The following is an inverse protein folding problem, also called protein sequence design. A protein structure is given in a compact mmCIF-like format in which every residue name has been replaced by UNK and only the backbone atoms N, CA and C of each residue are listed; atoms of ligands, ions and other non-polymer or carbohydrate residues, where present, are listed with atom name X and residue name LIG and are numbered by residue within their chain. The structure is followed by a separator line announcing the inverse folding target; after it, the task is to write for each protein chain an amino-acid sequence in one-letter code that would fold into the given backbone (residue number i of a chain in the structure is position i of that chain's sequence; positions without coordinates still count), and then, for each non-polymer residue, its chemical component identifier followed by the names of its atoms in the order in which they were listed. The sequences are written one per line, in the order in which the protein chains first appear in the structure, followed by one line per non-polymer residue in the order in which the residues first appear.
data_IF_939535780702
#
_entry.id   IF_939535780702
#
_cell.length_a   1.000
_cell.length_b   1.000
_cell.length_c   1.000
_cell.angle_alpha   90.00
_cell.angle_beta   90.00
_cell.angle_gamma   90.00
#
_symmetry.space_group_name_H-M   'P 1'
#
loop_
_entity.id
_entity.type
_entity.pdbx_description
1 polymer ?
#
# COMPACT_ATOMS: atom_id res chain seq x y z
N UNK A 1 12.58 -25.35 -26.12
CA UNK A 1 13.24 -23.98 -25.60
C UNK A 1 12.40 -22.76 -24.91
N UNK A 2 11.24 -22.51 -26.27
CA UNK A 2 10.44 -21.33 -25.48
C UNK A 2 9.24 -21.81 -24.32
N UNK A 3 9.18 -23.18 -24.38
CA UNK A 3 8.22 -23.66 -23.23
C UNK A 3 9.21 -24.15 -21.93
N UNK A 4 10.15 -24.71 -21.95
CA UNK A 4 11.67 -24.51 -20.54
C UNK A 4 11.68 -23.38 -20.60
N UNK A 5 11.94 -22.42 -20.59
CA UNK A 5 12.49 -21.15 -20.62
C UNK A 5 10.60 -20.36 -19.82
N UNK A 6 9.30 -20.68 -20.11
CA UNK A 6 8.06 -20.33 -19.33
C UNK A 6 8.10 -21.38 -17.97
N UNK A 7 8.59 -22.13 -18.18
CA UNK A 7 8.14 -23.54 -16.90
C UNK A 7 9.52 -22.53 -15.90
N UNK A 8 10.36 -22.03 -16.57
CA UNK A 8 11.49 -21.86 -15.43
C UNK A 8 11.04 -20.34 -14.64
N UNK A 9 10.56 -19.54 -15.98
CA UNK A 9 10.36 -18.44 -15.29
C UNK A 9 8.59 -18.75 -14.21
N UNK A 10 8.16 -19.67 -14.41
CA UNK A 10 7.17 -19.89 -13.68
C UNK A 10 7.38 -20.52 -12.48
N UNK A 11 8.25 -20.95 -12.19
CA UNK A 11 9.22 -21.43 -10.91
C UNK A 11 9.65 -20.27 -10.51
N UNK A 12 10.61 -19.57 -10.63
CA UNK A 12 11.21 -18.48 -10.23
C UNK A 12 10.10 -17.54 -9.62
N UNK A 13 8.98 -17.38 -10.24
CA UNK A 13 7.95 -16.62 -9.78
C UNK A 13 6.95 -17.38 -8.42
N UNK A 14 6.81 -18.53 -8.28
CA UNK A 14 6.37 -18.75 -7.60
C UNK A 14 6.54 -18.45 -6.35
N UNK A 15 7.55 -18.10 -5.46
CA UNK A 15 7.89 -17.56 -3.97
C UNK A 15 6.86 -16.30 -3.63
N UNK A 16 6.61 -16.06 -5.23
CA UNK A 16 6.33 -14.41 -5.08
C UNK A 16 4.40 -14.92 -4.99
N UNK A 17 4.56 -15.76 -5.36
CA UNK A 17 2.34 -16.11 -5.50
C UNK A 17 2.21 -16.62 -3.54
N UNK A 18 3.14 -16.52 -2.57
CA UNK A 18 3.31 -16.99 -1.44
C UNK A 18 3.07 -15.79 -0.91
N UNK A 19 3.21 -14.71 -1.38
CA UNK A 19 2.89 -13.28 -0.81
C UNK A 19 1.62 -13.10 -0.58
N UNK A 20 0.84 -13.34 -1.59
CA UNK A 20 -0.42 -13.67 -1.83
C UNK A 20 -1.34 -14.49 -0.90
N UNK A 21 -0.87 -15.49 -0.52
CA UNK A 21 -1.46 -16.27 0.46
C UNK A 21 -1.50 -15.66 1.95
N UNK A 22 -0.79 -14.68 2.41
CA UNK A 22 -0.35 -13.92 3.37
C UNK A 22 -1.65 -13.47 4.12
N UNK A 23 -2.83 -12.59 3.39
CA UNK A 23 -4.10 -12.85 3.80
C UNK A 23 -4.90 -13.57 4.42
N UNK A 24 -4.65 -14.43 3.47
CA UNK A 24 -5.59 -16.24 3.94
C UNK A 24 -5.30 -16.40 5.18
N UNK A 25 -3.57 -16.92 5.77
CA UNK A 25 -3.20 -17.20 7.09
C UNK A 25 -3.19 -16.42 7.68
N UNK A 26 -3.36 -14.87 8.10
CA UNK A 26 -3.98 -13.59 8.75
C UNK A 26 -5.07 -14.01 9.29
N UNK A 27 -6.38 -14.43 7.95
CA UNK A 27 -7.40 -14.53 8.04
C UNK A 27 -7.73 -16.06 9.13
N UNK A 28 -6.83 -17.08 9.38
CA UNK A 28 -7.49 -17.88 9.80
C UNK A 28 -6.58 -18.24 11.14
N UNK A 29 -5.20 -17.21 11.36
CA UNK A 29 -4.62 -17.55 12.39
C UNK A 29 -4.36 -16.21 12.97
N UNK A 30 -4.24 -15.03 12.70
CA UNK A 30 -4.36 -13.74 13.39
C UNK A 30 -3.14 -13.18 12.67
N UNK A 31 -3.13 -11.76 13.19
CA UNK A 31 -1.88 -10.98 12.86
C UNK A 31 -0.65 -11.60 13.35
N UNK A 32 -0.38 -12.22 14.46
CA UNK A 32 0.75 -12.96 14.88
C UNK A 32 1.47 -13.63 13.39
N UNK A 33 0.82 -14.48 13.07
CA UNK A 33 1.54 -15.21 11.84
C UNK A 33 1.61 -14.66 10.61
N UNK A 34 0.60 -13.35 10.26
CA UNK A 34 1.24 -13.01 9.16
C UNK A 34 2.66 -12.11 8.90
N UNK A 35 3.02 -11.59 10.34
CA UNK A 35 4.51 -10.70 10.85
C UNK A 35 5.02 -12.20 10.56
N UNK A 36 5.49 -13.17 11.24
CA UNK A 36 5.91 -14.01 10.92
C UNK A 36 6.10 -14.40 9.50
N UNK A 37 5.41 -14.98 8.63
CA UNK A 37 5.31 -15.21 7.26
C UNK A 37 6.45 -14.09 6.48
N UNK A 38 5.78 -12.90 6.62
CA UNK A 38 6.27 -11.04 6.31
C UNK A 38 7.73 -11.47 6.72
N UNK A 39 8.29 -11.87 7.85
CA UNK A 39 9.83 -12.07 8.28
C UNK A 39 10.49 -13.00 7.44
N UNK A 40 9.61 -13.94 7.40
CA UNK A 40 10.46 -15.11 7.24
C UNK A 40 10.59 -15.36 5.55
N UNK A 41 9.26 -14.31 4.73
CA UNK A 41 10.17 -13.76 3.30
C UNK A 41 11.14 -12.85 3.10
N UNK A 42 11.30 -12.10 4.27
CA UNK A 42 12.55 -10.92 4.59
C UNK A 42 13.43 -11.94 4.07
N UNK A 43 13.59 -13.11 4.70
CA UNK A 43 14.96 -13.46 5.47
C UNK A 43 15.67 -14.71 3.91
N UNK A 44 14.09 -15.41 3.47
CA UNK A 44 14.13 -15.62 2.17
C UNK A 44 14.78 -15.06 0.59
N UNK A 45 13.87 -13.79 1.02
CA UNK A 45 14.66 -12.79 -0.02
C UNK A 45 16.25 -12.42 -0.13
N UNK A 46 16.49 -11.52 1.27
CA UNK A 46 17.84 -11.59 1.89
C UNK A 46 19.03 -12.78 1.10
N UNK A 47 18.25 -13.85 1.72
CA UNK A 47 19.22 -15.10 1.34
C UNK A 47 19.40 -15.57 -0.31
N UNK A 48 18.26 -15.23 -0.53
CA UNK A 48 18.40 -14.62 -2.20
C UNK A 48 19.60 -14.26 -3.39
N UNK A 49 19.79 -12.96 -2.41
CA UNK A 49 20.72 -12.11 -3.34
C UNK A 49 21.69 -12.19 -2.57
N UNK A 50 21.97 -13.01 -1.41
CA UNK A 50 23.34 -13.48 -1.11
C UNK A 50 24.23 -14.40 -1.72
N UNK A 51 23.48 -15.23 -2.12
CA UNK A 51 23.79 -16.57 -3.21
C UNK A 51 24.59 -15.80 -4.07
N UNK A 52 25.96 -15.60 -4.33
CA UNK A 52 26.83 -15.54 -6.10
C UNK A 52 25.80 -15.58 -6.84
N UNK A 53 25.96 -15.01 -8.11
CA UNK A 53 25.78 -15.18 -9.16
C UNK A 53 26.52 -16.28 -10.03
N UNK A 54 27.79 -16.29 -9.73
CA UNK A 54 28.53 -17.86 -10.33
C UNK A 54 27.45 -18.76 -9.90
N UNK A 55 26.86 -18.65 -8.50
CA UNK A 55 26.39 -20.14 -7.84
C UNK A 55 24.95 -20.69 -8.58
N UNK A 56 24.42 -19.34 -9.16
CA UNK A 56 23.09 -19.53 -10.12
C UNK A 56 23.02 -20.17 -11.40
N UNK A 57 24.34 -19.69 -11.95
CA UNK A 57 24.63 -20.31 -13.02
C UNK A 57 24.91 -21.69 -12.97
N UNK A 58 25.30 -22.48 -12.34
CA UNK A 58 25.75 -24.36 -11.87
C UNK A 58 24.66 -25.14 -11.34
N UNK A 59 23.83 -23.94 -10.65
CA UNK A 59 22.62 -24.77 -9.90
C UNK A 59 21.33 -24.08 -10.31
N UNK A 60 20.92 -24.55 -11.19
CA UNK A 60 19.59 -24.16 -11.73
C UNK A 60 18.48 -24.20 -10.78
N UNK A 61 17.20 -23.58 -10.17
CA UNK A 61 16.52 -23.39 -9.46
C UNK A 61 17.38 -23.80 -7.82
N UNK A 62 18.01 -22.96 -7.69
CA UNK A 62 18.74 -23.07 -6.20
C UNK A 62 17.64 -21.70 -5.04
N UNK A 63 17.40 -20.53 -5.71
CA UNK A 63 16.05 -19.97 -5.10
C UNK A 63 15.18 -20.51 -4.51
N UNK A 64 14.92 -21.41 -5.90
CA UNK A 64 13.23 -22.23 -5.81
C UNK A 64 13.59 -23.37 -4.70
N UNK A 65 15.02 -23.96 -4.76
CA UNK A 65 15.17 -24.88 -3.40
C UNK A 65 15.23 -24.58 -2.14
N UNK A 66 16.04 -23.24 -1.93
CA UNK A 66 16.19 -22.72 -1.04
C UNK A 66 14.62 -22.22 -0.41
N UNK A 67 13.71 -21.52 -0.77
CA UNK A 67 12.38 -21.23 -0.94
C UNK A 67 11.68 -22.91 0.09
N UNK A 68 11.61 -23.83 -0.82
CA UNK A 68 10.81 -25.08 -0.43
C UNK A 68 11.57 -25.54 0.81
N UNK A 69 13.01 -25.13 1.42
CA UNK A 69 13.76 -25.47 2.28
C UNK A 69 12.94 -24.72 3.38
N UNK A 70 12.90 -23.27 3.14
CA UNK A 70 12.60 -22.31 4.48
C UNK A 70 11.22 -22.90 4.96
N UNK A 71 10.09 -22.77 3.85
CA UNK A 71 9.00 -23.58 4.45
C UNK A 71 8.22 -25.03 4.95
N UNK A 72 9.48 -25.61 4.43
CA UNK A 72 9.33 -26.68 4.66
C UNK A 72 9.75 -27.24 6.14
N UNK A 73 10.96 -26.63 6.13
CA UNK A 73 11.78 -27.31 7.65
C UNK A 73 11.89 -25.98 8.62
N UNK A 74 11.64 -24.75 8.07
CA UNK A 74 11.87 -23.19 9.09
C UNK A 74 10.35 -23.42 9.73
N UNK A 75 10.46 -23.85 11.19
CA UNK A 75 9.60 -23.88 12.38
C UNK A 75 9.19 -22.26 12.02
N UNK A 76 7.85 -21.91 12.61
CA UNK A 76 7.09 -20.55 12.32
C UNK A 76 7.54 -19.75 13.63
N UNK A 77 7.76 -20.48 14.58
CA UNK A 77 8.03 -19.97 16.12
C UNK A 77 9.83 -19.62 16.20
N UNK A 78 10.90 -19.81 14.85
CA UNK A 78 11.96 -19.45 14.90
C UNK A 78 12.05 -18.16 15.11
N UNK A 79 11.47 -16.91 14.89
CA UNK A 79 11.64 -15.96 15.00
C UNK A 79 10.78 -15.52 16.63
N UNK A 80 11.99 -14.92 17.16
CA UNK A 80 11.90 -14.12 18.39
C UNK A 80 10.73 -13.46 18.98
N UNK A 81 9.99 -13.19 19.77
CA UNK A 81 9.18 -12.43 20.23
C UNK A 81 9.14 -10.74 19.74
N UNK A 82 10.52 -10.12 20.60
CA UNK A 82 10.76 -8.71 20.12
C UNK A 82 10.93 -8.34 18.75
N UNK A 83 11.61 -9.28 17.83
CA UNK A 83 12.19 -8.95 16.08
C UNK A 83 10.38 -8.82 16.22
N UNK A 84 9.47 -9.67 16.34
CA UNK A 84 7.92 -9.42 16.10
C UNK A 84 7.26 -8.19 16.48
N UNK A 85 7.92 -8.20 17.69
CA UNK A 85 6.99 -6.73 18.38
C UNK A 85 7.76 -5.11 17.58
N UNK A 86 9.16 -5.17 17.32
CA UNK A 86 9.42 -4.11 16.41
C UNK A 86 9.15 -4.19 15.20
N UNK A 87 8.69 -5.41 14.48
CA UNK A 87 8.12 -5.17 13.05
C UNK A 87 7.08 -5.04 13.15
N UNK A 88 6.06 -5.25 13.91
CA UNK A 88 4.85 -4.37 14.29
C UNK A 88 4.51 -3.15 14.42
N UNK A 89 5.68 -2.92 15.51
CA UNK A 89 5.41 -1.25 15.40
C UNK A 89 6.19 -0.12 14.35
N UNK A 90 7.06 -0.93 13.54
CA UNK A 90 7.62 -0.27 12.63
C UNK A 90 5.90 -0.26 11.57
N UNK A 91 5.54 -1.33 11.17
CA UNK A 91 4.37 -0.81 10.58
C UNK A 91 3.32 0.00 10.81
N UNK A 92 3.40 -0.03 12.10
CA UNK A 92 2.04 0.78 12.71
C UNK A 92 2.56 2.57 12.38
N UNK A 93 3.72 2.58 12.60
CA UNK A 93 4.49 4.07 12.18
C UNK A 93 4.18 4.13 10.79
N UNK A 94 4.86 3.51 10.13
CA UNK A 94 4.86 3.77 8.42
C UNK A 94 3.40 3.65 8.01
N UNK A 95 2.51 3.24 8.27
CA UNK A 95 0.70 3.10 7.60
C UNK A 95 0.24 4.50 7.54
N UNK A 96 0.49 5.43 7.92
CA UNK A 96 -0.20 7.29 7.96
C UNK A 96 1.21 7.50 7.02
N UNK A 97 2.17 7.33 7.29
CA UNK A 97 3.24 8.15 6.62
C UNK A 97 3.26 7.61 4.80
N UNK A 98 2.88 6.23 4.87
CA UNK A 98 2.89 5.89 3.20
C UNK A 98 1.26 6.13 2.88
N UNK A 99 0.59 6.03 3.81
CA UNK A 99 -0.93 7.28 3.18
C UNK A 99 -0.76 8.57 2.89
N UNK A 100 -0.17 9.32 3.57
CA UNK A 100 -0.24 10.64 3.35
C UNK A 100 0.73 10.77 1.55
N UNK A 101 1.94 9.70 1.73
CA UNK A 101 2.73 10.37 0.37
C UNK A 101 1.98 9.62 -0.75
N UNK A 102 0.89 8.66 -0.88
CA UNK A 102 0.34 8.15 -1.70
C UNK A 102 -0.21 9.26 -2.44
N UNK A 103 -0.93 9.99 -1.38
CA UNK A 103 -2.07 10.86 -2.01
C UNK A 103 -1.25 11.96 -2.38
N UNK A 104 0.00 12.58 -1.74
CA UNK A 104 0.86 13.76 -2.26
C UNK A 104 1.47 13.35 -3.49
N UNK A 105 1.79 12.00 -3.83
CA UNK A 105 2.50 11.49 -5.27
C UNK A 105 1.21 11.50 -6.20
N UNK A 106 0.36 11.27 -6.09
CA UNK A 106 -1.13 10.98 -6.59
C UNK A 106 -2.18 12.48 -7.03
N UNK A 107 -1.36 13.49 -6.38
CA UNK A 107 -2.10 14.48 -6.49
C UNK A 107 -0.96 15.44 -7.48
N UNK A 108 0.24 15.30 -7.21
CA UNK A 108 1.35 15.88 -7.72
C UNK A 108 1.79 15.67 -9.35
N UNK A 109 1.49 14.56 -9.45
CA UNK A 109 1.82 13.63 -10.95
C UNK A 109 0.37 14.21 -11.50
N UNK A 110 -0.76 14.04 -11.57
CA UNK A 110 -1.89 14.55 -11.85
C UNK A 110 -1.96 16.40 -11.85
N UNK A 111 -1.45 17.10 -11.50
CA UNK A 111 -1.30 18.86 -11.30
C UNK A 111 -0.04 19.06 -12.57
N UNK A 112 1.21 18.37 -12.25
CA UNK A 112 2.18 18.10 -13.08
C UNK A 112 1.80 17.82 -14.89
N UNK A 113 0.62 17.08 -14.60
CA UNK A 113 -0.02 16.32 -15.96
C UNK A 113 -0.80 17.49 -16.93
N UNK A 114 -1.53 17.90 -15.49
CA UNK A 114 -2.52 19.21 -15.98
C UNK A 114 -1.64 20.46 -16.89
N UNK A 115 -0.97 20.99 -16.01
CA UNK A 115 0.16 22.12 -16.43
C UNK A 115 0.57 22.10 -17.80
N UNK A 116 1.43 20.69 -18.19
CA UNK A 116 1.91 20.64 -19.08
C UNK A 116 0.47 20.90 -20.22
N UNK A 117 -0.66 19.97 -20.18
CA UNK A 117 -1.36 20.24 -21.22
C UNK A 117 -2.23 21.33 -20.86
N UNK A 118 -2.10 22.36 -20.27
CA UNK A 118 -2.63 23.38 -20.05
C UNK A 118 -1.49 24.64 -20.95
N UNK A 119 -0.53 24.33 -20.86
CA UNK A 119 0.53 24.82 -21.61
C UNK A 119 0.50 24.71 -23.27
N UNK A 120 0.59 23.45 -23.39
CA UNK A 120 0.20 22.89 -25.35
C UNK A 120 -0.93 23.60 -25.47
N UNK A 121 -1.97 23.80 -24.98
CA UNK A 121 -3.32 24.64 -24.95
C UNK A 121 -3.22 25.62 -25.42
N UNK A 122 -2.17 26.26 -25.03
CA UNK A 122 -1.74 27.86 -24.78
C UNK A 122 -0.88 28.62 -26.03
N UNK A 123 0.43 26.96 -26.21
CA UNK A 123 1.14 26.77 -27.58
C UNK A 123 0.19 26.50 -28.92
N UNK A 124 -0.86 25.70 -29.07
CA UNK A 124 -1.52 24.80 -30.08
C UNK A 124 -2.93 25.55 -30.58
N UNK A 125 -3.62 26.38 -29.23
CA UNK A 125 -4.70 26.40 -29.41
C UNK A 125 -5.84 25.45 -30.50
N UNK A 126 -5.08 23.97 -29.52
CA UNK A 126 -6.15 22.99 -29.61
C UNK A 126 -7.19 22.50 -29.13
N UNK A 127 -8.11 22.57 -29.95
CA UNK A 127 -9.39 22.08 -29.41
C UNK A 127 -9.90 20.75 -28.65
N UNK A 128 -8.96 19.84 -29.33
CA UNK A 128 -8.67 18.23 -29.10
C UNK A 128 -8.15 18.51 -27.30
N UNK A 129 -7.06 18.73 -26.98
CA UNK A 129 -6.85 19.31 -24.88
C UNK A 129 -7.83 19.75 -24.13
N UNK A 130 -8.71 20.45 -24.88
CA UNK A 130 -9.65 21.72 -24.46
C UNK A 130 -10.60 20.43 -23.98
N UNK A 131 -10.77 19.76 -24.98
CA UNK A 131 -12.24 18.33 -24.58
C UNK A 131 -11.51 17.32 -24.13
N UNK A 132 -10.28 17.17 -23.44
CA UNK A 132 -9.81 15.93 -22.72
C UNK A 132 -9.76 16.48 -21.33
N UNK A 133 -9.68 17.86 -21.36
CA UNK A 133 -9.39 18.35 -19.52
C UNK A 133 -11.24 18.21 -19.43
N UNK A 134 -11.91 19.08 -20.19
CA UNK A 134 -13.41 18.61 -19.83
C UNK A 134 -13.94 17.01 -19.60
N UNK A 135 -14.02 16.51 -20.42
CA UNK A 135 -14.01 15.02 -20.40
C UNK A 135 -13.19 14.44 -19.09
N UNK A 136 -12.28 14.58 -18.80
CA UNK A 136 -11.21 14.05 -17.40
C UNK A 136 -12.36 14.58 -16.25
N UNK A 137 -12.63 16.12 -16.00
CA UNK A 137 -12.80 16.61 -14.69
C UNK A 137 -14.44 16.03 -14.51
N UNK A 138 -14.99 15.99 -16.02
CA UNK A 138 -17.06 15.20 -16.12
C UNK A 138 -16.34 14.13 -15.39
N UNK A 139 -15.58 12.68 -15.47
CA UNK A 139 -15.29 11.85 -15.03
C UNK A 139 -15.42 11.83 -14.07
N UNK A 140 -14.34 12.58 -13.17
CA UNK A 140 -13.51 12.81 -11.69
C UNK A 140 -15.41 12.70 -11.24
N UNK A 141 -15.93 13.89 -11.54
CA UNK A 141 -17.33 14.24 -11.09
C UNK A 141 -18.36 13.13 -10.80
N UNK A 142 -18.56 12.45 -12.03
CA UNK A 142 -19.38 11.80 -12.42
C UNK A 142 -18.97 10.16 -11.07
N UNK A 143 -17.75 9.92 -11.03
CA UNK A 143 -16.83 9.15 -10.33
C UNK A 143 -17.46 9.48 -8.67
N UNK A 144 -17.46 10.58 -8.33
CA UNK A 144 -17.16 10.98 -7.16
C UNK A 144 -18.72 11.17 -6.98
N UNK A 145 -19.62 11.67 -8.08
CA UNK A 145 -21.65 11.15 -7.09
C UNK A 145 -21.52 9.77 -7.20
N UNK A 146 -20.94 9.05 -7.56
CA UNK A 146 -21.17 7.27 -7.95
C UNK A 146 -20.65 7.10 -6.74
N UNK A 147 -19.76 6.90 -6.37
CA UNK A 147 -19.06 6.70 -4.59
C UNK A 147 -20.24 7.40 -3.39
N UNK A 148 -20.13 8.41 -3.62
CA UNK A 148 -21.14 8.96 -2.51
C UNK A 148 -22.43 8.44 -2.47
N UNK A 149 -22.90 8.03 -3.54
CA UNK A 149 -24.65 7.87 -3.87
C UNK A 149 -24.23 6.50 -3.04
N UNK A 150 -23.38 5.59 -3.10
CA UNK A 150 -22.80 4.16 -2.98
C UNK A 150 -22.52 4.32 -1.21
N UNK A 151 -22.16 5.55 -1.03
CA UNK A 151 -21.61 5.70 0.64
C UNK A 151 -23.00 5.98 1.88
N UNK A 152 -24.07 6.64 0.96
CA UNK A 152 -25.33 6.88 1.24
C UNK A 152 -26.31 5.48 1.67
N UNK A 153 -25.95 4.78 0.57
CA UNK A 153 -27.28 3.83 0.29
C UNK A 153 -26.99 3.04 1.43
N UNK A 154 -25.22 2.82 1.79
CA UNK A 154 -24.90 1.64 2.48
C UNK A 154 -24.42 1.86 3.17
N UNK A 155 -23.86 3.27 3.76
CA UNK A 155 -22.78 3.85 5.18
C UNK A 155 -23.83 3.76 6.41
N UNK A 156 -22.56 4.13 7.81
CA UNK A 156 -22.98 3.84 8.86
C UNK A 156 -23.47 5.62 8.96
N UNK A 157 -23.74 5.54 10.31
CA UNK A 157 -23.97 7.33 10.82
C UNK A 157 -22.48 7.88 11.12
N UNK A 158 -21.25 7.27 11.05
CA UNK A 158 -20.06 7.87 11.22
C UNK A 158 -19.69 8.52 9.65
N UNK A 159 -20.26 7.57 8.70
CA UNK A 159 -19.87 8.10 7.42
C UNK A 159 -20.39 9.19 6.80
N UNK A 160 -21.88 8.96 7.25
CA UNK A 160 -22.76 10.23 6.78
C UNK A 160 -21.76 11.27 7.86
N UNK A 161 -21.57 11.33 8.72
CA UNK A 161 -20.85 12.68 9.07
C UNK A 161 -19.38 12.76 8.59
N UNK A 162 -18.94 12.20 8.44
CA UNK A 162 -17.78 12.20 7.45
C UNK A 162 -17.41 12.71 5.89
N UNK A 163 -18.58 12.07 5.36
CA UNK A 163 -19.26 12.75 4.02
C UNK A 163 -19.75 14.11 3.96
N UNK A 164 -20.23 14.28 4.96
CA UNK A 164 -20.77 16.26 4.80
C UNK A 164 -19.32 16.78 5.21
N UNK A 165 -18.29 16.17 6.34
CA UNK A 165 -17.12 16.99 6.19
C UNK A 165 -16.46 17.16 4.86
N UNK A 166 -16.03 15.64 3.88
CA UNK A 166 -15.38 16.05 2.72
C UNK A 166 -16.25 16.58 1.82
N UNK A 167 -18.00 17.02 1.64
CA UNK A 167 -18.66 17.89 1.09
C UNK A 167 -18.03 19.13 1.12
N UNK A 168 -17.95 19.90 2.42
CA UNK A 168 -17.61 21.10 3.10
C UNK A 168 -16.13 20.99 2.44
N UNK A 169 -14.98 19.74 2.42
CA UNK A 169 -13.46 20.11 2.10
C UNK A 169 -13.97 19.97 0.33
N UNK A 170 -14.74 19.71 -0.37
CA UNK A 170 -14.84 19.63 -1.41
C UNK A 170 -15.11 21.53 -2.12
N UNK A 171 -15.78 21.65 -1.36
CA UNK A 171 -16.51 22.84 -1.63
C UNK A 171 -15.67 24.23 -1.24
N UNK A 172 -14.58 24.09 -0.19
CA UNK A 172 -13.67 25.15 0.03
C UNK A 172 -12.16 24.69 -0.93
N UNK A 173 -12.07 23.53 -1.61
CA UNK A 173 -11.13 23.60 -2.61
C UNK A 173 -11.19 24.12 -3.76
N UNK A 174 -12.90 24.18 -3.93
CA UNK A 174 -13.36 24.98 -5.29
C UNK A 174 -13.24 26.53 -5.01
N UNK A 175 -13.60 26.85 -4.03
CA UNK A 175 -13.61 28.68 -3.54
C UNK A 175 -12.11 28.72 -3.26
N UNK A 176 -11.32 27.64 -3.33
CA UNK A 176 -9.77 28.14 -3.61
C UNK A 176 -9.36 27.91 -4.92
N UNK A 177 -9.70 26.94 -5.68
CA UNK A 177 -9.46 27.35 -7.29
C UNK A 177 -9.95 28.23 -7.58
N UNK A 178 -11.11 28.85 -7.04
CA UNK A 178 -11.82 30.28 -7.72
C UNK A 178 -11.38 31.26 -7.54
N UNK A 179 -10.38 31.49 -6.20
CA UNK A 179 -9.56 32.52 -5.81
C UNK A 179 -8.38 32.68 -6.40
N UNK A 180 -8.06 31.48 -7.42
CA UNK A 180 -6.43 31.69 -7.45
C UNK A 180 -6.23 31.94 -9.41
N UNK A 181 -5.56 32.35 -9.22
CA UNK A 181 -5.35 33.01 -11.31
C UNK A 181 -4.73 31.33 -11.59
N UNK A 182 -4.23 30.88 -11.22
CA UNK A 182 -3.64 29.46 -11.64
C UNK A 182 -4.03 28.23 -11.38
N UNK A 183 -5.92 28.26 -10.93
CA UNK A 183 -6.50 27.30 -10.60
C UNK A 183 -6.98 26.75 -11.81
N UNK A 184 -7.02 25.07 -12.26
CA UNK A 184 -7.18 24.23 -13.11
C UNK A 184 -8.70 23.77 -12.51
N UNK A 185 -9.54 23.74 -12.85
CA UNK A 185 -10.76 22.79 -12.89
C UNK A 185 -10.65 21.20 -13.00
N UNK A 186 -9.67 20.84 -13.47
CA UNK A 186 -9.16 19.46 -13.11
C UNK A 186 -8.75 18.83 -12.31
N UNK A 187 -7.23 20.09 -11.61
CA UNK A 187 -7.25 19.55 -10.36
C UNK A 187 -7.94 19.45 -9.44
N UNK A 188 -8.69 20.28 -9.37
CA UNK A 188 -9.96 20.18 -7.88
C UNK A 188 -10.94 19.74 -8.49
N UNK A 189 -11.01 18.74 -9.73
CA UNK A 189 -12.03 18.03 -9.60
C UNK A 189 -11.78 16.44 -9.10
N UNK A 190 -10.10 16.56 -9.36
CA UNK A 190 -9.41 15.29 -9.53
C UNK A 190 -9.21 15.12 -7.48
N UNK A 191 -8.64 16.40 -6.79
CA UNK A 191 -8.66 16.10 -5.89
C UNK A 191 -10.30 16.21 -5.15
N UNK A 192 -11.39 16.55 -5.20
CA UNK A 192 -12.49 16.43 -4.59
C UNK A 192 -12.89 14.42 -4.95
N UNK A 193 -12.35 13.97 -5.83
CA UNK A 193 -12.88 12.79 -6.30
C UNK A 193 -11.31 11.66 -5.28
N UNK A 194 -10.61 12.12 -5.52
CA UNK A 194 -9.33 11.50 -4.16
C UNK A 194 -9.77 11.90 -2.62
N UNK A 195 -10.66 12.85 -2.95
CA UNK A 195 -10.80 12.79 -1.00
C UNK A 195 -12.11 11.73 -0.63
N UNK A 196 -13.22 11.74 -1.41
CA UNK A 196 -14.63 10.79 -1.75
C UNK A 196 -14.13 9.35 -1.77
N UNK A 197 -12.86 9.25 -3.18
CA UNK A 197 -11.92 7.90 -2.86
C UNK A 197 -11.31 7.02 -1.43
N UNK A 198 -11.27 7.79 -0.75
CA UNK A 198 -10.60 8.08 0.40
C UNK A 198 -11.62 7.57 1.31
N UNK A 199 -12.46 8.14 1.37
CA UNK A 199 -14.11 7.80 2.39
C UNK A 199 -14.46 6.75 1.64
N UNK A 200 -15.00 6.36 0.51
CA UNK A 200 -14.94 5.48 -0.04
C UNK A 200 -14.25 3.78 0.66
N UNK A 201 -12.60 3.96 0.31
CA UNK A 201 -11.90 3.57 0.95
C UNK A 201 -11.76 2.65 2.28
N UNK A 202 -12.24 3.45 3.15
CA UNK A 202 -12.64 3.92 4.99
C UNK A 202 -13.86 2.78 4.88
N UNK A 203 -14.85 3.03 4.21
CA UNK A 203 -16.27 2.15 4.03
C UNK A 203 -15.73 0.77 3.47
N UNK A 204 -14.82 0.34 2.91
CA UNK A 204 -14.95 -0.53 2.45
C UNK A 204 -13.90 -1.56 3.66
N UNK A 205 -12.97 -0.86 3.61
CA UNK A 205 -12.22 -1.48 4.57
C UNK A 205 -13.00 -1.39 6.34
N UNK A 206 -13.77 -0.95 6.71
CA UNK A 206 -14.74 -1.34 8.02
C UNK A 206 -15.82 -2.18 7.54
N UNK A 207 -16.41 -2.41 6.49
CA UNK A 207 -17.21 -3.37 5.80
C UNK A 207 -16.75 -4.81 6.03
N UNK A 208 -15.00 -5.04 5.63
CA UNK A 208 -14.28 -6.07 5.74
C UNK A 208 -14.01 -6.69 6.91
N UNK A 209 -13.83 -5.35 7.84
CA UNK A 209 -13.24 -5.81 9.17
C UNK A 209 -14.56 -5.78 10.24
N UNK A 210 -15.73 -5.36 9.96
CA UNK A 210 -17.06 -5.85 10.41
C UNK A 210 -17.73 -7.30 9.85
N UNK A 211 -17.39 -7.62 8.98
CA UNK A 211 -17.58 -9.09 8.28
C UNK A 211 -16.44 -10.06 8.69
N UNK A 212 -15.91 -10.38 10.27
CA UNK A 212 -14.98 -11.38 10.45
C UNK A 212 -15.28 -12.56 9.89
N UNK A 213 -14.38 -13.35 9.01
CA UNK A 213 -14.66 -15.10 8.56
C UNK A 213 -15.24 -15.86 9.94
N UNK A 214 -16.30 -16.25 10.33
CA UNK A 214 -16.21 -16.91 11.33
C UNK A 214 -15.14 -18.01 11.30
N UNK A 215 -14.45 -18.02 11.74
CA UNK A 215 -13.13 -19.23 11.90
C UNK A 215 -13.18 -19.85 12.83
N UNK A 216 -13.35 -21.51 12.90
CA UNK A 216 -14.16 -21.85 13.66
C UNK A 216 -12.95 -22.14 14.75
N UNK A 217 -13.45 -22.26 16.09
CA UNK A 217 -12.55 -22.10 17.17
C UNK A 217 -11.28 -23.17 17.55
N UNK A 218 -11.23 -24.33 16.29
CA UNK A 218 -10.80 -25.49 16.16
C UNK A 218 -9.41 -24.91 15.28
N UNK A 219 -9.53 -23.83 14.53
CA UNK A 219 -8.03 -23.18 13.96
C UNK A 219 -7.43 -22.45 15.15
N UNK A 220 -7.72 -21.87 15.93
CA UNK A 220 -6.71 -21.41 16.48
C UNK A 220 -5.75 -21.74 17.36
N UNK A 221 -5.84 -23.71 17.67
CA UNK A 221 -4.99 -24.11 17.71
C UNK A 221 -3.78 -24.66 17.40
N UNK A 222 -3.33 -24.36 16.30
CA UNK A 222 -1.91 -23.98 15.08
C UNK A 222 -0.66 -24.07 16.66
N UNK A 223 -0.35 -25.57 16.34
CA UNK A 223 1.06 -25.77 16.80
C UNK A 223 2.09 -25.05 16.55
N UNK A 224 2.92 -23.66 17.14
CA UNK A 224 3.80 -22.78 16.60
C UNK A 224 5.22 -23.45 16.17
N UNK A 225 5.68 -25.15 16.57
CA UNK A 225 6.55 -25.35 16.31
C UNK A 225 6.46 -26.07 14.53
N UNK A 226 5.38 -26.44 13.98
CA UNK A 226 4.76 -26.60 12.81
C UNK A 226 6.14 -25.87 11.66
N UNK A 227 6.23 -26.32 10.75
CA UNK A 227 6.86 -25.69 9.83
C UNK A 227 5.37 -24.55 8.97
N UNK A 228 5.45 -24.03 7.94
CA UNK A 228 4.13 -22.92 7.24
C UNK A 228 3.88 -24.32 6.40
N UNK A 229 4.26 -25.13 5.81
CA UNK A 229 3.79 -26.29 5.07
C UNK A 229 3.54 -27.01 5.34
N UNK A 230 3.19 -28.11 6.71
CA UNK A 230 2.30 -28.44 7.44
C UNK A 230 1.26 -27.46 8.00
N UNK A 231 1.05 -26.36 8.34
CA UNK A 231 0.20 -25.45 8.90
C UNK A 231 -0.42 -25.55 7.42
N UNK A 232 -0.30 -24.92 5.99
CA UNK A 232 -1.28 -24.72 4.88
C UNK A 232 -1.88 -26.27 4.46
N UNK A 233 -1.11 -27.15 4.68
CA UNK A 233 -2.51 -28.39 4.75
C UNK A 233 -2.82 -28.53 5.38
N UNK A 234 -2.84 -28.63 7.12
CA UNK A 234 -3.72 -28.36 8.29
C UNK A 234 -4.70 -27.37 7.80
N UNK A 235 -4.46 -26.17 7.16
CA UNK A 235 -5.72 -25.52 6.59
C UNK A 235 -6.26 -25.96 5.35
N UNK A 236 -5.76 -26.89 4.58
CA UNK A 236 -6.55 -27.73 3.52
C UNK A 236 -7.23 -28.30 3.50
N UNK A 237 -6.71 -29.38 4.81
CA UNK A 237 -7.08 -30.45 5.34
C UNK A 237 -8.27 -30.31 6.01
N UNK A 238 -8.72 -29.33 6.92
CA UNK A 238 -9.80 -29.41 7.76
C UNK A 238 -10.72 -29.31 7.65
N UNK A 239 -10.98 -28.54 6.00
CA UNK A 239 -12.72 -28.88 6.07
C UNK A 239 -12.77 -28.17 4.32
N UNK A 240 -13.26 -29.27 3.18
CA UNK A 240 -13.59 -28.56 2.20
C UNK A 240 -14.60 -26.78 2.07
N UNK A 241 -15.22 -26.48 3.57
CA UNK A 241 -16.21 -25.88 3.47
C UNK A 241 -14.94 -24.50 3.90
N UNK A 242 -14.10 -24.93 5.00
CA UNK A 242 -13.14 -24.33 4.87
C UNK A 242 -12.41 -23.55 3.86
N UNK A 243 -11.84 -24.56 2.93
CA UNK A 243 -11.39 -23.92 1.58
C UNK A 243 -12.35 -23.07 1.08
N UNK A 244 -14.01 -23.37 1.07
CA UNK A 244 -14.29 -22.50 0.21
C UNK A 244 -14.21 -20.99 0.77
N UNK A 245 -13.81 -21.15 2.51
CA UNK A 245 -14.50 -19.30 3.12
C UNK A 245 -12.89 -18.76 2.91
N UNK A 246 -11.94 -19.58 2.73
CA UNK A 246 -10.47 -19.10 2.29
C UNK A 246 -10.74 -18.23 0.66
N UNK A 247 -10.86 -18.84 -0.35
CA UNK A 247 -11.12 -18.83 -1.89
C UNK A 247 -12.20 -17.44 -1.32
N UNK A 248 -13.77 -17.56 -0.38
CA UNK A 248 -14.24 -16.25 -0.22
C UNK A 248 -13.83 -14.90 -0.05
N UNK A 249 -12.98 -14.94 0.68
CA UNK A 249 -11.99 -14.39 1.75
C UNK A 249 -10.94 -13.73 0.96
N UNK A 250 -10.29 -14.23 -0.51
CA UNK A 250 -9.16 -14.15 -1.21
C UNK A 250 -9.70 -13.09 -2.06
N UNK A 251 -11.24 -13.37 -2.60
CA UNK A 251 -11.85 -12.72 -3.66
C UNK A 251 -12.30 -11.75 -2.89
N UNK A 252 -12.85 -11.67 -1.87
CA UNK A 252 -13.11 -10.17 -1.26
C UNK A 252 -12.01 -8.98 -1.34
N UNK A 253 -10.73 -9.80 -1.26
CA UNK A 253 -9.27 -9.15 -0.90
C UNK A 253 -8.68 -8.70 -2.52
N UNK A 254 -9.37 -9.54 -3.24
CA UNK A 254 -9.16 -9.20 -4.66
C UNK A 254 -9.41 -8.49 -5.29
N UNK A 255 -10.85 -7.37 -4.76
CA UNK A 255 -11.90 -6.66 -5.27
C UNK A 255 -10.57 -5.80 -6.08
N UNK A 256 -11.38 -5.30 -7.22
CA UNK A 256 -10.90 -4.42 -8.16
C UNK A 256 -10.10 -3.00 -7.19
N UNK A 257 -11.38 -2.36 -6.63
CA UNK A 257 -10.88 -1.17 -5.18
C UNK A 257 -9.63 -1.26 -5.11
N UNK A 258 -9.33 -2.52 -4.25
CA UNK A 258 -8.30 -3.19 -3.54
C UNK A 258 -7.16 -3.38 -4.03
N UNK A 259 -7.27 -3.94 -5.15
CA UNK A 259 -5.89 -3.97 -6.48
C UNK A 259 -5.69 -2.59 -7.12
N UNK A 260 -6.55 -1.54 -6.78
CA UNK A 260 -6.20 -0.05 -7.18
C UNK A 260 -5.19 0.29 -6.58
N UNK A 261 -5.85 0.07 -5.07
CA UNK A 261 -4.81 0.90 -3.87
C UNK A 261 -3.65 -0.10 -3.29
N UNK A 262 -3.02 -1.43 -3.83
CA UNK A 262 -2.74 -2.03 -4.21
C UNK A 262 -0.98 -1.10 -5.22
N UNK A 263 -2.16 -0.96 -6.29
CA UNK A 263 -1.09 -0.67 -7.41
C UNK A 263 -0.51 1.06 -7.14
N UNK A 264 -1.39 1.76 -6.55
CA UNK A 264 -1.11 3.15 -6.00
C UNK A 264 0.36 3.16 -5.12
N UNK A 265 0.04 2.11 -4.14
CA UNK A 265 1.11 1.88 -3.15
C UNK A 265 2.22 1.46 -3.37
N UNK A 266 2.35 0.35 -4.42
CA UNK A 266 3.39 -0.47 -4.80
C UNK A 266 3.90 1.52 -6.11
N UNK A 267 3.47 1.91 -6.77
CA UNK A 267 3.71 3.31 -7.10
C UNK A 267 4.39 4.31 -6.75
N UNK A 268 3.87 4.10 -5.64
CA UNK A 268 4.47 5.54 -4.44
C UNK A 268 6.01 4.93 -4.24
N UNK A 269 5.92 3.29 -3.64
CA UNK A 269 7.20 3.06 -3.03
C UNK A 269 8.31 2.79 -4.51
N UNK A 270 8.13 2.67 -5.34
CA UNK A 270 8.90 2.52 -6.73
C UNK A 270 9.24 4.09 -6.45
N UNK A 271 8.68 5.27 -7.06
CA UNK A 271 8.79 6.46 -7.15
C UNK A 271 9.63 6.50 -6.34
N UNK A 272 9.54 6.29 -4.83
CA UNK A 272 10.27 7.11 -3.73
C UNK A 272 11.69 6.34 -3.53
N UNK A 273 12.03 5.35 -3.93
CA UNK A 273 12.72 4.60 -4.35
C UNK A 273 13.95 4.91 -5.56
N UNK A 274 13.46 5.26 -6.91
CA UNK A 274 13.97 5.88 -7.69
C UNK A 274 14.31 7.25 -7.46
N UNK A 275 13.29 8.45 -6.29
CA UNK A 275 13.64 9.21 -5.99
C UNK A 275 15.25 9.18 -4.82
N UNK A 276 14.91 8.51 -4.20
CA UNK A 276 16.63 8.18 -3.29
C UNK A 276 17.72 8.10 -4.61
N UNK A 277 17.43 7.51 -5.94
CA UNK A 277 18.84 6.77 -6.11
C UNK A 277 19.18 8.20 -6.94
N UNK A 278 18.19 9.17 -7.64
CA UNK A 278 18.69 10.47 -8.55
C UNK A 278 19.25 11.55 -7.33
N UNK A 279 18.74 11.25 -6.19
CA UNK A 279 18.94 12.51 -4.78
C UNK A 279 21.07 12.16 -4.68
N UNK A 280 20.97 10.63 -4.65
CA UNK A 280 22.28 9.98 -4.39
C UNK A 280 23.38 10.41 -5.87
N UNK A 281 22.55 10.35 -6.69
CA UNK A 281 23.44 10.59 -7.85
C UNK A 281 24.03 11.84 -7.89
N UNK A 282 22.91 12.73 -8.01
CA UNK A 282 23.29 14.36 -7.62
C UNK A 282 24.19 14.75 -6.46
N UNK A 283 24.11 13.89 -5.29
CA UNK A 283 25.38 14.27 -4.38
C UNK A 283 26.61 14.01 -4.91
N UNK A 284 26.81 12.86 -5.44
CA UNK A 284 27.81 12.26 -6.03
C UNK A 284 28.36 13.04 -7.16
N UNK A 285 27.33 13.84 -8.01
CA UNK A 285 27.87 14.69 -9.17
C UNK A 285 28.32 15.42 -8.32
N UNK A 286 28.19 16.15 -7.01
CA UNK A 286 28.78 17.30 -6.82
C UNK A 286 29.83 16.86 -6.28
N UNK A 287 30.00 15.81 -5.53
CA UNK A 287 31.50 15.64 -4.56
C UNK A 287 32.47 15.04 -5.74
N UNK A 288 32.51 14.86 -6.57
CA UNK A 288 33.79 14.78 -7.96
C UNK A 288 35.17 15.28 -7.60
N UNK A 289 35.21 16.50 -6.74
CA UNK A 289 36.38 17.00 -6.29
C UNK A 289 37.84 16.67 -5.63
N UNK A 290 37.16 15.02 -5.02
CA UNK A 290 37.86 14.80 -4.09
C UNK A 290 38.52 13.22 -4.02
N UNK A 291 37.75 12.35 -5.15
CA UNK A 291 38.25 10.50 -4.97
C UNK A 291 37.51 9.99 -6.61
N UNK A 292 38.74 10.27 -6.96
CA UNK A 292 39.11 9.29 -8.36
C UNK A 292 39.41 7.91 -7.93
N UNK A 293 38.91 7.08 -7.60
CA UNK A 293 39.10 5.61 -7.17
C UNK A 293 38.57 5.23 -5.82
N UNK A 294 37.29 4.85 -6.12
CA UNK A 294 36.33 4.04 -5.34
C UNK A 294 35.07 3.12 -6.38
N UNK A 295 35.42 1.89 -5.90
CA UNK A 295 34.47 0.84 -6.35
C UNK A 295 33.44 1.45 -6.70
N UNK A 296 32.25 1.00 -7.89
CA UNK A 296 31.40 1.34 -7.82
C UNK A 296 30.59 0.58 -6.78
N UNK A 297 30.29 1.70 -5.83
CA UNK A 297 29.78 1.18 -4.38
C UNK A 297 28.21 1.00 -5.38
N UNK A 298 27.88 -0.01 -5.37
CA UNK A 298 26.13 -0.33 -5.52
C UNK A 298 25.22 0.20 -4.45
N UNK A 299 24.91 1.66 -4.48
CA UNK A 299 23.88 2.36 -3.87
C UNK A 299 22.37 1.32 -3.55
N UNK A 300 22.47 1.22 -2.18
CA UNK A 300 21.63 0.32 -1.54
C UNK A 300 20.05 0.57 -2.16
N UNK A 301 19.63 1.82 -2.89
CA UNK A 301 18.30 1.96 -3.23
C UNK A 301 18.54 1.48 -4.89
N UNK A 302 19.11 1.14 -5.61
CA UNK A 302 19.68 0.10 -7.05
C UNK A 302 19.75 -0.81 -6.99
N UNK A 303 19.87 -1.38 -5.81
CA UNK A 303 19.51 -3.10 -5.21
C UNK A 303 18.02 -3.84 -5.86
N UNK A 304 18.02 -4.68 -7.04
CA UNK A 304 16.98 -5.39 -6.64
C UNK A 304 16.42 -6.02 -5.29
N UNK A 305 17.12 -6.14 -4.20
CA UNK A 305 16.79 -6.83 -3.08
C UNK A 305 15.88 -5.63 -2.95
N UNK A 306 16.21 -4.22 -2.22
CA UNK A 306 15.44 -3.35 -1.63
C UNK A 306 14.13 -3.42 -2.43
N UNK A 307 13.73 -3.03 -3.32
CA UNK A 307 12.76 -3.38 -4.72
C UNK A 307 12.35 -4.67 -3.27
N UNK A 308 12.64 -5.55 -3.64
CA UNK A 308 11.97 -6.90 -3.34
C UNK A 308 11.40 -6.74 -1.58
N UNK A 309 11.97 -6.69 -0.85
CA UNK A 309 11.97 -6.18 0.46
C UNK A 309 10.92 -5.32 0.50
N UNK A 310 10.59 -3.80 -0.23
CA UNK A 310 9.84 -2.96 -0.33
C UNK A 310 8.27 -3.62 -0.52
N UNK A 311 8.48 -4.22 -1.91
CA UNK A 311 6.80 -5.20 -1.70
C UNK A 311 6.37 -5.84 -0.70
N UNK A 312 7.05 -6.61 -0.08
CA UNK A 312 6.83 -7.57 1.07
C UNK A 312 6.22 -6.83 1.77
N UNK A 313 6.93 -5.39 2.24
CA UNK A 313 7.09 -4.72 3.53
C UNK A 313 5.73 -3.88 2.90
N UNK A 314 5.25 -3.39 2.17
CA UNK A 314 4.02 -3.20 1.56
C UNK A 314 2.91 -3.92 1.93
N UNK A 315 2.84 -4.97 0.78
CA UNK A 315 2.22 -6.17 1.03
C UNK A 315 1.04 -6.14 2.48
N UNK A 316 2.36 -6.81 3.60
CA UNK A 316 2.27 -6.86 4.99
C UNK A 316 1.57 -6.21 5.55
N UNK A 317 2.01 -4.69 5.39
CA UNK A 317 1.29 -3.09 5.84
C UNK A 317 0.09 -3.21 5.60
N UNK A 318 -0.23 -3.34 3.87
CA UNK A 318 -1.14 -3.46 3.90
C UNK A 318 -2.72 -4.68 4.40
N UNK A 319 -1.92 -5.92 4.71
CA UNK A 319 -2.59 -6.84 5.10
C UNK A 319 -2.90 -6.79 6.50
N UNK A 320 -1.81 -5.95 7.36
CA UNK A 320 -1.81 -6.06 8.87
C UNK A 320 -2.58 -5.46 8.92
N UNK A 321 -3.22 -4.08 8.70
CA UNK A 321 -4.24 -3.26 8.57
C UNK A 321 -5.47 -3.53 8.55
N UNK A 322 -5.72 -4.41 7.63
CA UNK A 322 -7.19 -5.35 7.76
C UNK A 322 -7.49 -6.37 9.10
N UNK A 323 -6.43 -6.56 9.81
CA UNK A 323 -6.36 -7.29 11.11
C UNK A 323 -6.18 -7.04 12.43
N UNK A 324 -5.81 -6.31 12.34
CA UNK A 324 -5.11 -4.90 13.80
C UNK A 324 -6.79 -4.95 14.89
N UNK A 325 -7.70 -4.46 13.90
CA UNK A 325 -8.69 -4.62 14.51
C UNK A 325 -9.76 -5.68 14.65
N UNK A 326 -9.76 -6.40 14.16
CA UNK A 326 -10.13 -7.87 14.48
C UNK A 326 -9.94 -8.49 15.56
N UNK A 327 -8.69 -8.00 16.14
CA UNK A 327 -8.68 -8.88 17.00
C UNK A 327 -8.68 -8.24 18.76
N UNK A 328 -8.56 -7.12 18.79
CA UNK A 328 -9.26 -5.80 19.69
C UNK A 328 -7.57 -5.65 20.83
N UNK A 329 -6.51 -4.37 19.57
CA UNK A 329 -5.45 -4.90 20.27
C UNK A 329 -5.04 -4.61 21.79
N UNK A 330 -4.59 -5.54 22.54
CA UNK A 330 -4.26 -5.83 24.05
C UNK A 330 -3.21 -4.84 24.32
N UNK A 331 -2.54 -3.77 23.60
CA UNK A 331 -1.82 -3.44 24.40
C UNK A 331 -1.84 -1.77 24.71
N UNK A 332 -3.66 -1.76 24.16
CA UNK A 332 -3.95 -0.17 24.52
C UNK A 332 -4.62 -0.56 25.98
N UNK A 333 -4.96 -1.94 26.42
CA UNK A 333 -5.63 -2.33 27.67
C UNK A 333 -4.98 -1.92 28.71
N UNK A 334 -3.79 -1.33 28.85
CA UNK A 334 -2.72 -0.85 29.66
C UNK A 334 -3.13 0.63 30.20
N UNK A 335 -3.26 0.72 31.23
CA UNK A 335 -3.50 1.88 32.46
C UNK A 335 -2.28 2.56 31.91
N UNK A 336 -2.28 3.94 31.50
CA UNK A 336 -3.19 5.13 31.42
C UNK A 336 -4.02 5.26 30.19
N UNK A 337 -3.80 4.29 28.63
CA UNK A 337 -4.35 4.58 27.55
C UNK A 337 -5.20 4.14 27.16
N UNK A 338 -6.24 3.37 28.83
CA UNK A 338 -7.75 3.31 28.54
C UNK A 338 -8.81 4.40 28.66
N UNK A 339 -8.60 5.41 28.71
CA UNK A 339 -8.96 6.73 28.75
C UNK A 339 -8.70 7.63 26.95
N UNK A 340 -7.82 7.74 26.68
CA UNK A 340 -7.31 7.78 25.41
C UNK A 340 -8.14 6.87 24.43
N UNK A 341 -8.40 5.46 24.97
CA UNK A 341 -8.80 4.42 23.70
C UNK A 341 -10.30 4.98 23.32
N UNK A 342 -11.10 5.43 24.33
CA UNK A 342 -12.30 5.70 24.12
C UNK A 342 -12.34 6.80 23.16
N UNK A 343 -11.48 7.66 22.91
CA UNK A 343 -11.57 8.73 22.48
C UNK A 343 -10.97 8.86 21.02
N UNK A 344 -9.57 7.79 20.98
CA UNK A 344 -8.88 7.52 19.92
C UNK A 344 -10.08 6.65 18.62
N UNK A 345 -10.39 7.22 17.40
CA UNK A 345 -11.11 6.51 16.59
C UNK A 345 -10.22 5.65 16.18
N UNK A 346 -10.85 4.52 15.84
CA UNK A 346 -9.88 3.17 15.03
C UNK A 346 -9.11 3.71 14.15
N UNK A 347 -7.70 3.07 14.16
CA UNK A 347 -6.55 3.47 14.01
C UNK A 347 -6.62 3.86 11.93
N UNK A 348 -7.35 3.15 11.69
CA UNK A 348 -7.84 2.77 9.75
C UNK A 348 -8.63 4.00 9.74
N UNK A 349 -9.73 4.59 10.54
CA UNK A 349 -10.24 5.60 10.42
C UNK A 349 -9.47 7.26 10.50
N UNK A 350 -8.88 6.92 11.38
CA UNK A 350 -7.76 7.91 11.79
C UNK A 350 -6.69 8.26 10.49
N UNK A 351 -6.16 7.06 10.40
CA UNK A 351 -5.38 7.17 8.74
C UNK A 351 -5.93 7.81 7.74
N UNK A 352 -7.26 7.24 7.44
CA UNK A 352 -7.99 7.96 6.24
C UNK A 352 -8.42 9.41 6.14
N UNK A 353 -8.74 9.74 7.68
CA UNK A 353 -9.03 11.43 7.82
C UNK A 353 -8.02 12.08 7.70
N UNK A 354 -6.64 11.33 8.23
CA UNK A 354 -5.42 11.97 8.32
C UNK A 354 -5.04 11.95 6.60
N UNK A 355 -5.17 11.29 5.86
CA UNK A 355 -5.23 11.00 4.30
C UNK A 355 -5.93 12.06 3.55
N UNK A 356 -7.07 12.53 3.82
CA UNK A 356 -8.02 13.14 3.34
C UNK A 356 -7.31 14.59 3.61
N UNK A 357 -6.93 14.99 4.64
CA UNK A 357 -6.83 16.44 5.39
C UNK A 357 -5.45 16.43 4.38
N UNK A 358 -4.40 15.69 4.56
CA UNK A 358 -3.27 16.08 3.26
C UNK A 358 -3.48 16.32 2.35
N UNK A 359 -4.61 15.76 1.47
CA UNK A 359 -5.30 15.89 -0.05
C UNK A 359 -4.79 17.47 0.08
N UNK A 360 -6.05 17.82 0.66
CA UNK A 360 -6.48 19.30 0.43
C UNK A 360 -5.40 20.11 1.13
N UNK A 361 -4.43 19.52 1.96
CA UNK A 361 -3.71 20.68 2.40
C UNK A 361 -2.95 20.82 1.59
N UNK A 362 -2.33 19.84 0.84
CA UNK A 362 -1.33 19.72 -0.38
C UNK A 362 -2.02 20.42 -1.55
N UNK A 363 -3.25 20.14 -2.28
CA UNK A 363 -3.64 21.12 -2.83
C UNK A 363 -3.62 22.87 -2.70
N UNK A 364 -4.08 23.10 -1.74
CA UNK A 364 -4.26 24.44 -1.40
C UNK A 364 -2.57 25.02 -1.06
N UNK A 365 -2.00 24.37 -0.12
CA UNK A 365 -0.56 24.78 -0.63
C UNK A 365 0.56 25.21 -1.54
N UNK A 366 0.06 24.04 -2.51
CA UNK A 366 0.81 23.85 -4.01
C UNK A 366 0.13 25.50 -4.73
N UNK A 367 -1.45 25.58 -5.12
CA UNK A 367 -1.55 26.91 -4.84
C UNK A 367 -1.19 28.35 -4.62
N UNK A 368 -0.96 27.98 -3.67
CA UNK A 368 -0.28 29.14 -2.39
C UNK A 368 1.03 29.44 -3.15
N UNK A 369 1.56 28.38 -3.15
CA UNK A 369 3.43 28.93 -3.69
C UNK A 369 3.48 28.87 -4.96
N UNK A 370 2.45 28.51 -6.04
CA UNK A 370 2.70 29.29 -7.11
C UNK A 370 2.36 30.16 -7.46
N UNK A 371 1.88 30.73 -6.43
CA UNK A 371 1.29 32.25 -6.36
C UNK A 371 2.75 32.93 -6.11
N UNK A 372 3.05 32.81 -5.51
CA UNK A 372 4.87 33.07 -4.76
C UNK A 372 5.71 33.16 -5.61
N UNK A 373 6.09 31.86 -6.91
CA UNK A 373 7.20 32.33 -7.72
C UNK A 373 6.57 33.08 -8.57
N UNK A 374 5.50 33.84 -8.88
CA UNK A 374 5.11 34.55 -10.07
C UNK A 374 5.17 36.06 -9.47
N UNK A 375 5.32 36.40 -8.66
CA UNK A 375 5.48 37.68 -7.49
C UNK A 375 6.58 38.07 -7.23
N UNK A 376 7.34 37.56 -7.33
CA UNK A 376 9.16 37.39 -7.80
C UNK A 376 9.63 37.93 -8.78
#
# INVERSE_FOLDING_TARGET
HVFTKMILWLIEFLPYLWVVTVPVYGSFCGIDLILRISILLFIYVIAGEMVPKSLHSVVPYLSFGLWVLIVYYVPINLIPWPVIWLYDKLLWITGPVLMITEIVLALNFQMRCSQRVCVRIQEDDSSLFKLIIILFSAGCYALMASFLYEIYSTGSTTHYLLMFLVLIMCVAVHNMMWMSQDGILCDAAFTCMCTVCILYAMKEETTLINSPLKTPSTWFQYDPKQSMFHLGLFIFNSTVDSAGLAIGFLMKFLRPFFLLTLGVRLYSILYIIESMNRIDELQREYSWDTYEYLDEEITPWKSPLTMKLAVVFMFTQMTSNLFYESQGVTILNTFPFNLVRNFYPKDIIFGRVVQMIAANCFYIWRLSNERAEWSN
#
